data_IF_556781169631
#
_entry.id   IF_556781169631
#
_cell.length_a   1.000
_cell.length_b   1.000
_cell.length_c   1.000
_cell.angle_alpha   90.00
_cell.angle_beta   90.00
_cell.angle_gamma   90.00
#
_symmetry.space_group_name_H-M   'P 1'
#
loop_
_entity.id
_entity.type
_entity.pdbx_description
1 polymer ?
#
# COMPACT_ATOMS: atom_id res chain seq x y z
N UNK A 1 16.11 55.74 -28.84
CA UNK A 1 16.40 54.62 -28.85
C UNK A 1 15.29 54.02 -27.20
N UNK A 2 14.55 53.43 -27.56
CA UNK A 2 13.93 52.96 -26.40
C UNK A 2 14.25 51.00 -26.09
N UNK A 3 14.86 51.31 -24.74
CA UNK A 3 15.29 49.80 -24.20
C UNK A 3 13.90 49.11 -24.05
N UNK A 4 13.46 48.03 -24.79
CA UNK A 4 12.34 46.78 -24.57
C UNK A 4 13.37 46.20 -23.42
N UNK A 5 12.82 46.27 -21.99
CA UNK A 5 13.17 45.35 -20.71
C UNK A 5 12.28 44.24 -20.88
N UNK A 6 12.72 42.91 -21.26
CA UNK A 6 12.73 41.43 -21.41
C UNK A 6 12.34 41.18 -19.95
N UNK A 7 11.13 41.30 -19.12
CA UNK A 7 10.54 40.49 -18.29
C UNK A 7 10.73 38.89 -18.30
N UNK A 8 11.79 38.38 -18.11
CA UNK A 8 11.79 36.99 -17.92
C UNK A 8 10.74 36.28 -16.45
N UNK A 9 9.76 35.94 -17.19
CA UNK A 9 8.87 35.00 -16.49
C UNK A 9 9.32 34.17 -15.97
N UNK A 10 9.82 34.19 -14.70
CA UNK A 10 10.57 33.30 -13.81
C UNK A 10 9.65 31.70 -13.47
N UNK A 11 9.91 30.66 -14.18
CA UNK A 11 9.10 29.67 -13.81
C UNK A 11 9.01 29.30 -12.34
N UNK A 12 7.59 29.35 -11.86
CA UNK A 12 7.49 28.72 -10.69
C UNK A 12 7.79 27.68 -10.40
N UNK A 13 8.48 27.18 -9.36
CA UNK A 13 8.67 25.76 -8.71
C UNK A 13 7.58 24.50 -8.66
N UNK A 14 7.98 23.79 -9.91
CA UNK A 14 6.80 22.18 -9.88
C UNK A 14 6.55 22.50 -8.51
N UNK A 15 5.53 22.45 -8.06
CA UNK A 15 4.97 21.58 -7.20
C UNK A 15 5.00 20.08 -6.97
N UNK A 16 5.69 19.63 -6.64
CA UNK A 16 6.18 18.02 -6.80
C UNK A 16 5.35 17.61 -5.91
N UNK A 17 4.54 16.91 -7.12
CA UNK A 17 3.72 15.93 -7.20
C UNK A 17 4.11 15.00 -6.27
N UNK A 18 3.37 14.37 -5.06
CA UNK A 18 3.75 13.70 -4.16
C UNK A 18 3.13 11.90 -4.63
N UNK A 19 4.20 11.30 -4.86
CA UNK A 19 3.93 9.76 -5.59
C UNK A 19 3.07 9.29 -4.80
N UNK A 20 2.32 8.88 -5.15
CA UNK A 20 0.99 8.38 -4.96
C UNK A 20 0.89 6.75 -4.97
N UNK A 21 0.77 5.88 -4.46
CA UNK A 21 0.76 4.30 -4.53
C UNK A 21 -1.08 4.32 -4.45
N UNK A 22 -1.76 3.22 -5.17
CA UNK A 22 -3.51 2.91 -4.63
C UNK A 22 -3.16 1.12 -3.95
N UNK A 23 -4.05 0.85 -3.27
CA UNK A 23 -4.51 -0.25 -3.24
C UNK A 23 -5.98 -0.49 -2.88
N UNK A 24 -5.95 -2.13 -3.32
CA UNK A 24 -6.95 -2.27 -3.85
C UNK A 24 -7.37 -3.94 -3.07
N UNK A 25 -8.59 -4.60 -2.57
CA UNK A 25 -8.40 -6.04 -2.57
C UNK A 25 -9.44 -6.44 -3.41
N UNK A 26 -9.51 -7.46 -4.22
CA UNK A 26 -10.70 -7.79 -5.30
C UNK A 26 -11.53 -8.55 -4.34
N UNK A 27 -11.99 -8.79 -3.43
CA UNK A 27 -12.67 -10.06 -2.30
C UNK A 27 -13.48 -10.76 -3.80
N UNK A 28 -14.93 -11.04 -3.03
CA UNK A 28 -15.89 -11.49 -3.94
C UNK A 28 -16.08 -10.37 -5.25
N UNK A 29 -15.53 -9.39 -5.21
CA UNK A 29 -16.38 -8.49 -6.67
C UNK A 29 -16.27 -9.51 -7.99
N UNK A 30 -17.58 -8.75 -8.23
CA UNK A 30 -17.26 -8.97 -10.13
C UNK A 30 -16.39 -8.29 -10.83
N UNK A 31 -15.88 -9.26 -11.72
CA UNK A 31 -14.80 -8.26 -12.13
C UNK A 31 -15.05 -7.00 -13.12
N UNK A 32 -15.99 -6.72 -13.93
CA UNK A 32 -16.82 -5.92 -13.97
C UNK A 32 -16.45 -4.40 -13.07
N UNK A 33 -16.89 -4.78 -11.81
CA UNK A 33 -16.88 -3.76 -10.58
C UNK A 33 -15.66 -3.53 -10.42
N UNK A 34 -14.87 -4.46 -10.43
CA UNK A 34 -12.95 -4.73 -10.64
C UNK A 34 -12.52 -3.40 -11.15
N UNK A 35 -12.60 -3.95 -12.40
CA UNK A 35 -12.06 -3.01 -13.80
C UNK A 35 -12.53 -1.35 -13.60
N UNK A 36 -13.74 -1.26 -13.29
CA UNK A 36 -14.63 -0.33 -13.08
C UNK A 36 -13.61 1.20 -12.16
N UNK A 37 -13.53 -0.03 -10.90
CA UNK A 37 -12.88 0.98 -9.80
C UNK A 37 -11.77 1.31 -10.10
N UNK A 38 -10.70 0.29 -11.15
CA UNK A 38 -9.59 0.41 -11.22
C UNK A 38 -9.42 1.87 -12.46
N UNK A 39 -10.38 2.17 -13.31
CA UNK A 39 -10.50 3.19 -14.31
C UNK A 39 -10.66 4.46 -13.92
N UNK A 40 -11.71 4.44 -12.92
CA UNK A 40 -12.30 5.47 -12.28
C UNK A 40 -11.40 6.44 -11.86
N UNK A 41 -10.10 5.07 -11.29
CA UNK A 41 -8.58 5.98 -10.38
C UNK A 41 -7.76 6.23 -11.11
N UNK A 42 -7.61 5.81 -12.62
CA UNK A 42 -7.22 6.58 -13.56
C UNK A 42 -5.19 4.94 -13.19
N UNK A 43 -5.97 3.68 -13.08
CA UNK A 43 -5.31 3.20 -12.75
C UNK A 43 -4.46 2.64 -13.98
N UNK A 44 -3.42 2.54 -14.07
CA UNK A 44 -2.23 2.39 -15.50
C UNK A 44 -1.53 0.78 -15.23
N UNK A 45 -0.92 0.69 -13.99
CA UNK A 45 -0.69 -1.20 -13.64
C UNK A 45 -1.35 -1.29 -12.18
N UNK A 46 -2.08 -2.56 -12.59
CA UNK A 46 -1.84 -3.23 -11.14
C UNK A 46 -0.87 -4.06 -10.99
N UNK A 47 -0.47 -4.33 -9.50
CA UNK A 47 1.02 -5.31 -9.13
C UNK A 47 -0.15 -6.34 -8.14
N UNK A 48 -0.22 -6.84 -8.29
CA UNK A 48 -0.13 -8.45 -8.22
C UNK A 48 0.52 -9.03 -7.01
N UNK A 49 -0.03 -8.22 -5.69
CA UNK A 49 0.99 -9.28 -3.99
C UNK A 49 0.46 -9.86 -3.71
N UNK A 50 -0.04 -10.95 -4.07
CA UNK A 50 -0.88 -12.47 -3.72
C UNK A 50 0.60 -13.16 -3.98
N UNK A 51 0.87 -13.99 -2.73
CA UNK A 51 2.37 -14.90 -3.52
C UNK A 51 1.83 -16.24 -4.15
N UNK A 52 0.33 -15.96 -4.47
CA UNK A 52 -0.14 -17.17 -4.97
C UNK A 52 -0.97 -16.52 -6.32
N UNK A 53 -1.37 -16.08 -7.01
CA UNK A 53 -1.79 -15.52 -7.92
C UNK A 53 -3.58 -16.66 -8.22
N UNK A 54 -3.57 -17.33 -7.44
CA UNK A 54 -5.06 -18.25 -7.95
C UNK A 54 -5.86 -18.04 -7.04
N UNK A 55 -7.35 -18.41 -7.50
CA UNK A 55 -8.12 -18.04 -6.68
C UNK A 55 -9.63 -19.11 -6.99
N UNK A 56 -9.75 -20.22 -6.10
CA UNK A 56 -10.81 -21.25 -6.13
C UNK A 56 -12.59 -20.58 -6.55
N UNK A 57 -12.54 -20.07 -5.21
CA UNK A 57 -13.85 -19.35 -4.87
C UNK A 57 -13.98 -18.29 -6.31
N UNK A 58 -12.90 -17.46 -6.58
CA UNK A 58 -13.18 -16.47 -7.93
C UNK A 58 -12.48 -15.83 -8.71
N UNK A 59 -12.85 -17.67 -9.60
CA UNK A 59 -11.72 -18.01 -10.91
C UNK A 59 -11.51 -16.46 -11.71
N UNK A 60 -12.16 -15.81 -11.92
CA UNK A 60 -12.22 -14.19 -12.95
C UNK A 60 -10.70 -13.71 -12.32
N UNK A 61 -10.50 -13.89 -11.09
CA UNK A 61 -9.15 -13.16 -10.39
C UNK A 61 -7.76 -14.27 -10.50
N UNK A 62 -7.86 -15.42 -11.44
CA UNK A 62 -6.71 -15.84 -11.04
C UNK A 62 -6.17 -14.95 -12.40
N UNK A 63 -4.69 -15.56 -11.94
CA UNK A 63 -3.80 -14.71 -12.74
C UNK A 63 -3.83 -13.95 -14.76
N UNK A 64 -4.19 -15.24 -14.68
CA UNK A 64 -4.09 -15.35 -16.47
C UNK A 64 -5.74 -14.64 -17.01
N UNK A 65 -6.77 -14.84 -16.07
CA UNK A 65 -8.32 -14.52 -16.63
C UNK A 65 -7.92 -12.86 -16.11
N UNK A 66 -7.39 -12.32 -14.45
CA UNK A 66 -7.23 -11.06 -14.62
C UNK A 66 -6.43 -10.22 -15.52
N UNK A 67 -5.36 -10.81 -15.73
CA UNK A 67 -4.23 -10.11 -17.09
C UNK A 67 -5.01 -9.67 -18.31
N UNK A 68 -5.69 -10.64 -19.18
CA UNK A 68 -6.57 -10.91 -20.19
C UNK A 68 -7.45 -9.66 -19.62
N UNK A 69 -8.10 -9.69 -18.34
CA UNK A 69 -9.28 -8.54 -18.05
C UNK A 69 -8.36 -7.05 -18.44
N UNK A 70 -6.97 -6.86 -17.41
CA UNK A 70 -6.91 -5.76 -17.51
C UNK A 70 -6.09 -5.07 -18.48
N UNK A 71 -6.25 -6.27 -19.57
CA UNK A 71 -5.32 -5.65 -21.05
C UNK A 71 -6.29 -5.01 -22.02
N UNK A 72 -7.88 -5.39 -21.96
CA UNK A 72 -8.77 -5.07 -22.74
C UNK A 72 -9.31 -3.32 -22.05
N UNK A 73 -8.89 -3.18 -21.24
CA UNK A 73 -8.81 -1.64 -20.53
C UNK A 73 -7.68 -0.98 -20.45
N UNK A 74 -6.70 -1.70 -21.33
CA UNK A 74 -5.01 -1.11 -21.11
C UNK A 74 -4.88 -1.12 -19.60
N UNK A 75 -4.83 -1.96 -18.67
CA UNK A 75 -3.93 -1.75 -18.10
C UNK A 75 -2.88 -2.67 -17.61
N UNK A 76 -1.84 -2.42 -17.32
CA UNK A 76 -0.94 -3.35 -17.26
C UNK A 76 -1.00 -4.08 -15.95
N UNK A 77 -0.66 -5.39 -16.13
CA UNK A 77 -0.51 -6.29 -14.98
C UNK A 77 0.78 -6.89 -14.39
N UNK A 78 1.23 -6.66 -13.53
CA UNK A 78 2.57 -7.15 -12.94
C UNK A 78 2.42 -7.82 -11.51
N UNK A 79 2.91 -9.53 -11.17
CA UNK A 79 2.87 -10.09 -10.34
C UNK A 79 4.22 -10.13 -9.90
N UNK A 80 4.15 -9.65 -8.80
CA UNK A 80 5.23 -9.34 -7.65
C UNK A 80 5.32 -10.69 -6.05
N UNK A 81 5.60 -11.84 -6.74
CA UNK A 81 5.53 -12.80 -5.13
C UNK A 81 6.57 -12.30 -3.59
N UNK A 82 7.50 -11.42 -4.19
CA UNK A 82 8.12 -11.26 -2.95
C UNK A 82 7.36 -9.85 -2.37
N UNK A 83 6.26 -9.48 -2.80
CA UNK A 83 5.43 -8.86 -1.96
C UNK A 83 4.09 -9.69 -1.23
N UNK A 84 4.50 -11.01 -1.12
CA UNK A 84 3.35 -11.78 -0.78
C UNK A 84 2.86 -12.06 0.37
N UNK A 85 2.33 -12.04 0.92
CA UNK A 85 1.93 -12.64 2.53
C UNK A 85 2.19 -13.97 2.51
N UNK A 86 1.72 -14.86 3.65
CA UNK A 86 1.98 -15.81 4.09
C UNK A 86 3.52 -16.21 4.55
N UNK A 87 3.79 -15.54 5.28
CA UNK A 87 5.26 -15.52 5.84
C UNK A 87 5.44 -16.14 7.47
N UNK A 88 5.84 -16.72 7.80
CA UNK A 88 6.27 -17.66 8.84
C UNK A 88 6.85 -16.37 9.97
N UNK A 89 6.25 -16.70 11.31
CA UNK A 89 6.77 -15.95 12.07
C UNK A 89 8.18 -16.39 12.95
N UNK A 90 9.79 -15.41 13.23
CA UNK A 90 10.73 -15.92 13.24
C UNK A 90 10.63 -16.29 15.14
N UNK A 91 11.29 -16.95 15.26
CA UNK A 91 11.38 -17.69 17.04
C UNK A 91 12.09 -15.89 18.05
N UNK A 92 13.06 -15.56 17.05
CA UNK A 92 13.76 -13.99 17.91
C UNK A 92 13.03 -12.93 16.73
N UNK A 93 11.60 -13.07 16.77
CA UNK A 93 10.91 -11.82 15.88
C UNK A 93 10.96 -10.61 17.02
N UNK A 94 11.53 -9.87 16.61
CA UNK A 94 11.52 -8.15 17.06
C UNK A 94 10.23 -7.28 17.05
N UNK A 95 9.15 -8.62 16.27
CA UNK A 95 8.04 -7.67 15.79
C UNK A 95 6.68 -7.83 16.96
N UNK A 96 6.97 -8.14 18.17
CA UNK A 96 6.05 -8.50 19.17
C UNK A 96 4.95 -8.14 19.78
N UNK A 97 4.80 -6.93 19.07
CA UNK A 97 3.36 -6.08 18.86
C UNK A 97 2.36 -6.83 17.86
N UNK A 98 3.15 -7.44 17.26
CA UNK A 98 1.77 -8.15 16.52
C UNK A 98 1.29 -9.55 17.29
N UNK A 99 0.15 -9.88 17.73
CA UNK A 99 -0.47 -10.61 18.22
C UNK A 99 -0.52 -11.93 17.58
N UNK A 100 -1.20 -11.27 16.16
CA UNK A 100 -1.35 -12.21 14.48
C UNK A 100 0.14 -12.80 14.29
N UNK A 101 0.09 -13.95 14.17
CA UNK A 101 1.28 -14.75 13.85
C UNK A 101 1.54 -14.03 12.16
N UNK A 102 0.82 -14.48 11.68
CA UNK A 102 0.74 -13.97 10.30
C UNK A 102 1.45 -12.58 9.81
N UNK A 103 0.79 -11.65 10.66
CA UNK A 103 1.03 -10.09 10.82
C UNK A 103 3.05 -10.25 11.18
N UNK A 104 3.16 -10.62 12.42
CA UNK A 104 4.04 -10.25 12.58
C UNK A 104 5.45 -11.73 11.82
N UNK A 105 4.85 -12.37 11.67
CA UNK A 105 5.97 -13.41 10.34
C UNK A 105 5.91 -12.50 9.47
N UNK A 106 5.16 -11.35 8.74
CA UNK A 106 4.91 -10.63 7.46
C UNK A 106 6.21 -9.60 7.90
N UNK A 107 6.12 -8.59 9.26
CA UNK A 107 7.39 -7.85 9.25
C UNK A 107 8.13 -8.74 9.75
N UNK A 108 8.46 -9.52 10.28
CA UNK A 108 9.72 -10.59 10.24
C UNK A 108 10.67 -10.36 8.61
N UNK A 109 9.46 -11.07 7.73
CA UNK A 109 9.74 -10.52 6.20
C UNK A 109 10.44 -9.46 5.69
N UNK A 110 9.67 -8.46 6.08
CA UNK A 110 9.56 -7.15 5.51
C UNK A 110 11.30 -6.49 6.12
N UNK A 111 12.01 -7.02 7.11
CA UNK A 111 13.56 -6.97 7.40
C UNK A 111 14.64 -7.43 6.17
N UNK A 112 13.89 -8.24 5.02
CA UNK A 112 14.76 -8.98 4.49
C UNK A 112 14.75 -8.20 3.05
N UNK A 113 16.51 -8.30 2.30
CA UNK A 113 16.35 -7.89 1.42
C UNK A 113 15.55 -8.31 0.24
N UNK A 114 15.36 -9.70 -0.16
CA UNK A 114 14.31 -9.69 -0.82
C UNK A 114 12.89 -9.33 -1.21
N UNK A 115 12.26 -8.60 0.27
CA UNK A 115 11.28 -8.00 0.46
C UNK A 115 11.68 -6.26 -0.16
N UNK A 116 13.26 -5.82 0.20
CA UNK A 116 13.50 -4.40 -0.38
C UNK A 116 13.72 -4.35 -1.42
N UNK A 117 13.93 -5.19 -2.30
CA UNK A 117 14.59 -5.22 -3.81
C UNK A 117 13.03 -5.39 -4.34
N UNK A 118 11.86 -6.29 -4.01
CA UNK A 118 10.44 -6.65 -4.19
C UNK A 118 9.86 -4.80 -4.10
N UNK A 119 9.95 -4.22 -2.89
CA UNK A 119 9.30 -3.04 -2.62
C UNK A 119 10.07 -1.75 -3.96
N UNK A 120 11.19 -1.97 -3.74
CA UNK A 120 11.87 -0.66 -4.64
C UNK A 120 10.90 -1.42 -6.21
N UNK A 121 10.96 -2.68 -7.08
CA UNK A 121 10.62 -2.71 -7.79
C UNK A 121 9.04 -2.27 -8.53
N UNK A 122 8.22 -2.54 -7.32
CA UNK A 122 7.02 -1.81 -6.86
C UNK A 122 7.19 -0.15 -7.12
N UNK A 123 7.50 0.42 -5.97
CA UNK A 123 8.14 2.01 -6.42
C UNK A 123 9.00 2.23 -7.71
N UNK A 124 9.62 1.60 -8.67
CA UNK A 124 9.97 1.48 -9.49
C UNK A 124 9.04 1.91 -10.77
N UNK A 125 8.27 1.28 -10.79
CA UNK A 125 6.95 1.43 -11.69
C UNK A 125 5.58 2.68 -11.25
N UNK A 126 5.51 2.58 -10.06
CA UNK A 126 4.64 3.82 -9.41
C UNK A 126 5.51 5.24 -9.61
N UNK A 127 6.78 5.30 -9.77
CA UNK A 127 7.41 6.42 -10.48
C UNK A 127 6.70 7.42 -12.38
N UNK A 128 6.15 6.02 -12.76
CA UNK A 128 6.27 6.18 -14.13
C UNK A 128 4.32 5.90 -14.74
N UNK A 129 3.83 5.15 -13.65
CA UNK A 129 2.42 5.00 -14.04
C UNK A 129 1.96 5.10 -12.87
N UNK A 130 0.44 5.57 -12.97
CA UNK A 130 -0.48 5.30 -11.68
C UNK A 130 -0.54 3.57 -11.29
N UNK A 131 -0.45 3.16 -10.25
CA UNK A 131 0.32 1.76 -9.98
C UNK A 131 -1.22 1.39 -8.58
N UNK A 132 -1.67 0.49 -8.54
CA UNK A 132 -2.76 -0.14 -7.47
C UNK A 132 -1.72 -1.32 -6.89
N UNK A 133 -2.05 -1.96 -6.21
CA UNK A 133 -1.52 -2.79 -5.28
C UNK A 133 -2.65 -3.43 -4.88
N UNK A 134 -3.07 -4.94 -5.56
CA UNK A 134 -3.76 -5.75 -5.63
C UNK A 134 -3.68 -7.22 -4.27
N UNK A 135 -4.38 -7.43 -3.95
CA UNK A 135 -5.05 -8.65 -2.78
C UNK A 135 -5.88 -9.22 -3.15
N UNK A 136 -5.81 -10.17 -2.28
CA UNK A 136 -7.86 -11.18 -2.10
C UNK A 136 -8.39 -10.35 -1.22
N UNK A 137 -8.08 -9.72 -0.03
CA UNK A 137 -8.89 -9.20 1.49
C UNK A 137 -9.12 -8.12 1.16
N UNK A 138 -10.38 -7.80 1.30
CA UNK A 138 -11.17 -6.57 0.87
C UNK A 138 -10.49 -5.61 2.06
N UNK A 139 -10.39 -6.00 3.48
CA UNK A 139 -9.98 -5.09 4.45
C UNK A 139 -8.71 -4.96 4.30
N UNK A 140 -8.02 -3.62 4.24
CA UNK A 140 -6.35 -3.16 4.24
C UNK A 140 -5.76 -3.71 5.56
N UNK A 141 -6.75 -3.34 6.31
CA UNK A 141 -6.17 -3.71 8.00
C UNK A 141 -6.33 -5.23 8.59
N UNK A 142 -6.49 -6.21 7.78
CA UNK A 142 -6.60 -7.37 7.72
C UNK A 142 -5.76 -7.94 6.96
N UNK A 143 -5.54 -7.38 6.06
CA UNK A 143 -4.16 -7.79 5.14
C UNK A 143 -2.75 -7.34 5.02
N UNK A 144 -1.77 -7.92 4.78
CA UNK A 144 0.44 -7.36 4.93
C UNK A 144 -0.07 -6.30 3.73
N UNK A 145 -1.22 -5.82 2.84
CA UNK A 145 -1.03 -4.73 2.42
C UNK A 145 -0.93 -3.39 3.29
N UNK A 146 -1.29 -3.60 4.49
CA UNK A 146 -1.27 -2.53 5.31
C UNK A 146 0.42 -2.34 5.54
N UNK A 147 0.92 -3.64 5.81
CA UNK A 147 2.51 -3.29 6.33
C UNK A 147 2.90 -2.68 5.17
N UNK A 148 2.68 -3.45 3.73
CA UNK A 148 3.21 -2.49 2.47
C UNK A 148 3.53 -1.16 2.60
N UNK A 149 1.89 -0.60 3.17
CA UNK A 149 1.40 0.56 3.03
C UNK A 149 2.76 1.29 4.14
N UNK A 150 2.70 0.49 5.19
CA UNK A 150 3.71 1.44 6.14
C UNK A 150 5.03 1.53 5.71
N UNK A 151 5.39 0.49 5.04
CA UNK A 151 6.98 0.33 4.25
C UNK A 151 7.00 1.47 2.73
N UNK A 152 6.15 2.04 2.52
CA UNK A 152 5.85 3.34 1.50
C UNK A 152 6.01 4.25 1.92
N UNK A 153 5.05 4.23 2.98
CA UNK A 153 4.88 5.52 3.95
C UNK A 153 6.28 6.10 4.64
N UNK A 154 7.17 5.28 4.87
CA UNK A 154 9.00 5.21 5.33
C UNK A 154 9.05 6.02 4.70
N UNK A 155 9.13 5.76 3.30
CA UNK A 155 10.05 6.31 2.09
C UNK A 155 9.04 7.79 1.53
N UNK A 156 8.08 8.32 2.31
CA UNK A 156 7.45 9.40 1.96
C UNK A 156 6.88 9.20 0.69
N UNK A 157 5.72 8.04 0.59
CA UNK A 157 5.41 7.56 -0.79
C UNK A 157 3.73 7.67 -0.20
N UNK A 158 2.67 8.34 -0.71
CA UNK A 158 1.55 8.01 0.05
C UNK A 158 0.70 6.99 -0.55
N UNK A 159 0.19 6.60 0.37
CA UNK A 159 -0.86 5.59 -0.44
C UNK A 159 -2.51 5.55 -0.13
N UNK A 160 -2.89 5.14 -0.59
CA UNK A 160 -4.50 5.26 -0.88
C UNK A 160 -5.14 3.88 -0.98
N UNK A 161 -6.19 3.75 -0.29
CA UNK A 161 -6.78 2.65 -0.48
C UNK A 161 -8.39 2.97 -1.44
N UNK A 162 -8.36 2.09 -2.31
CA UNK A 162 -9.79 2.62 -3.29
C UNK A 162 -11.16 1.95 -2.41
N UNK A 163 -11.85 2.34 -2.28
CA UNK A 163 -13.19 2.31 -1.35
C UNK A 163 -13.82 2.09 -2.55
N UNK A 164 -14.20 3.28 -3.29
CA UNK A 164 -15.32 3.07 -4.26
C UNK A 164 -15.04 3.99 -5.45
N UNK A 165 -15.78 4.13 -6.73
CA UNK A 165 -15.07 4.74 -8.16
C UNK A 165 -15.15 6.60 -7.80
N UNK A 166 -15.34 6.97 -7.02
CA UNK A 166 -15.46 8.37 -6.29
C UNK A 166 -14.69 8.57 -4.87
N UNK A 167 -14.07 7.77 -4.27
CA UNK A 167 -13.13 7.79 -2.71
C UNK A 167 -12.33 6.82 -2.90
N UNK A 168 -11.32 7.28 -2.26
CA UNK A 168 -9.93 6.46 -1.51
C UNK A 168 -10.00 7.22 -0.34
N UNK A 169 -9.88 6.25 0.79
CA UNK A 169 -8.71 6.44 1.85
C UNK A 169 -7.33 6.70 2.24
N UNK A 170 -7.33 7.76 2.60
CA UNK A 170 -5.61 7.69 2.99
C UNK A 170 -5.12 6.47 3.96
N UNK A 171 -4.23 5.71 3.90
CA UNK A 171 -3.34 4.93 4.48
C UNK A 171 -2.83 5.65 6.05
N UNK A 172 -3.33 4.93 6.59
CA UNK A 172 -2.49 5.30 8.21
C UNK A 172 -1.54 4.84 8.51
N UNK A 173 -0.48 4.62 9.10
CA UNK A 173 0.49 4.20 9.32
C UNK A 173 0.37 3.23 10.85
N UNK A 174 0.28 2.16 10.95
CA UNK A 174 0.66 1.59 12.20
C UNK A 174 0.44 2.09 13.21
N UNK A 175 -0.21 2.12 14.17
CA UNK A 175 0.16 2.96 15.55
C UNK A 175 1.29 2.86 16.16
N UNK A 176 1.60 1.56 16.41
CA UNK A 176 2.73 0.87 16.77
C UNK A 176 4.07 0.80 16.27
N UNK A 177 4.13 1.39 14.96
CA UNK A 177 4.94 1.05 14.03
C UNK A 177 6.29 1.85 14.34
N UNK A 178 7.45 1.55 14.34
CA UNK A 178 8.82 2.09 14.83
C UNK A 178 9.22 2.29 13.57
N UNK A 179 9.54 3.63 12.93
CA UNK A 179 10.17 3.88 11.72
C UNK A 179 11.77 4.12 11.93
N UNK A 180 12.60 3.69 11.50
CA UNK A 180 14.13 4.20 11.26
C UNK A 180 14.00 4.16 10.23
N UNK A 181 14.60 5.59 9.66
CA UNK A 181 14.69 5.09 8.43
C UNK A 181 13.61 4.93 7.17
N UNK A 182 14.42 4.14 6.61
CA UNK A 182 13.16 3.10 5.72
C UNK A 182 12.51 1.78 5.89
N UNK A 183 12.98 1.22 7.10
CA UNK A 183 12.62 -0.17 7.92
C UNK A 183 11.34 0.27 9.17
N UNK A 184 11.16 -0.39 9.06
CA UNK A 184 9.58 -0.53 9.60
C UNK A 184 9.34 -1.87 10.47
N UNK A 185 9.63 -1.48 12.04
CA UNK A 185 9.59 -2.62 13.15
C UNK A 185 7.99 -2.69 13.71
N UNK A 186 7.78 -3.13 14.78
CA UNK A 186 6.66 -3.36 15.38
C UNK A 186 6.80 -4.06 16.65
N UNK A 187 8.33 -3.18 17.54
CA UNK A 187 7.68 -3.87 18.89
C UNK A 187 7.02 -3.53 19.59
N UNK A 188 6.75 -4.80 20.87
CA UNK A 188 5.61 -4.90 22.06
C UNK A 188 5.28 -3.56 22.65
N UNK A 189 6.45 -2.89 23.19
CA UNK A 189 6.48 -1.80 24.19
C UNK A 189 5.78 -0.78 23.24
N UNK A 190 5.13 -0.20 21.98
CA UNK A 190 5.03 0.63 21.65
C UNK A 190 3.66 0.15 21.35
N UNK A 191 3.22 -1.45 20.88
CA UNK A 191 1.78 -1.61 20.53
C UNK A 191 1.02 -1.57 22.52
N UNK A 192 1.61 -1.93 23.02
CA UNK A 192 1.19 -1.30 24.75
C UNK A 192 0.81 -0.26 24.98
N UNK A 193 1.92 0.80 24.35
CA UNK A 193 1.32 2.32 24.63
C UNK A 193 0.35 2.88 23.71
N UNK A 194 0.36 2.63 23.16
CA UNK A 194 -0.91 2.50 21.90
C UNK A 194 -2.07 2.09 22.04
N UNK A 195 -2.44 0.96 22.94
CA UNK A 195 -3.76 0.26 23.88
C UNK A 195 -4.02 1.07 24.82
N UNK A 196 -3.26 2.30 25.17
CA UNK A 196 -3.68 2.42 26.79
C UNK A 196 -5.13 3.67 26.30
N UNK A 197 -5.83 3.44 27.03
CA UNK A 197 -6.98 4.17 26.95
C UNK A 197 -6.26 5.88 27.00
N UNK A 198 -7.05 7.16 25.98
CA UNK A 198 -6.43 8.40 26.40
C UNK A 198 -7.11 8.60 27.56
N UNK A 199 -6.14 9.31 28.24
CA UNK A 199 -6.66 9.66 30.21
C UNK A 199 -7.84 10.27 29.62
N UNK A 200 -9.26 9.89 30.18
CA UNK A 200 -10.38 10.60 30.23
C UNK A 200 -9.75 12.02 30.97
N UNK A 201 -10.21 13.29 29.73
CA UNK A 201 -10.47 14.56 30.59
C UNK A 201 -11.80 14.53 31.63
N UNK A 202 -11.01 14.30 32.92
CA UNK A 202 -11.56 13.88 34.01
C UNK A 202 -12.27 15.68 34.18
N UNK A 203 -13.75 15.10 34.08
CA UNK A 203 -15.00 16.25 34.10
C UNK A 203 -15.27 16.99 35.50
N UNK A 204 -14.41 18.00 35.99
CA UNK A 204 -15.02 18.87 37.02
C UNK A 204 -16.10 18.97 37.26
N UNK A 205 -16.76 18.09 37.79
CA UNK A 205 -18.24 18.08 37.96
C UNK A 205 -18.05 19.43 39.69
N UNK A 206 -18.70 20.53 39.30
CA UNK A 206 -18.97 21.51 40.63
C UNK A 206 -20.50 21.81 40.48
#
# INVERSE_FOLDING_TARGET
>A
MWEMAVCVVGREASSSMMMTVLTIGHSTRAIAEFMRLLEAHGVERVIDVRRIPRSAHNPQFSRERLARALRRSRIHYRHIPGLGGRRPARRDSINTGWRNASFRGYADYMQTETFSRSLDRCISFARREQVALMCAEAVPWRCHRSLIGDALAARGIAVHEIVSGVRTRAHAVTPWALIKGTQVTYPAALANESRRPSPAVARRTR
#
